data_IF_496959121758
#
_entry.id   IF_496959121758
#
_cell.length_a   1.000
_cell.length_b   1.000
_cell.length_c   1.000
_cell.angle_alpha   90.00
_cell.angle_beta   90.00
_cell.angle_gamma   90.00
#
_symmetry.space_group_name_H-M   'P 1'
#
loop_
_entity.id
_entity.type
_entity.pdbx_description
1 polymer ?
#
# COMPACT_ATOMS: atom_id res chain seq x y z
N UNK A 1 8.16 -5.06 -15.55
CA UNK A 1 8.84 -6.21 -16.23
C UNK A 1 10.68 -6.03 -15.63
N UNK A 2 11.38 -4.89 -15.63
CA UNK A 2 12.91 -4.99 -15.24
C UNK A 2 13.20 -5.55 -14.16
N UNK A 3 11.67 -5.06 -13.09
CA UNK A 3 11.93 -5.08 -11.60
C UNK A 3 11.92 -6.29 -11.24
N UNK A 4 10.61 -6.80 -11.58
CA UNK A 4 10.61 -8.30 -11.98
C UNK A 4 11.17 -9.38 -11.73
N UNK A 5 12.37 -9.11 -13.07
CA UNK A 5 13.20 -10.00 -13.40
C UNK A 5 14.90 -9.66 -12.63
N UNK A 6 14.76 -8.51 -12.46
CA UNK A 6 16.37 -8.45 -11.00
C UNK A 6 15.40 -8.92 -9.90
N UNK A 7 14.25 -9.37 -9.34
CA UNK A 7 13.88 -9.92 -8.09
C UNK A 7 13.83 -11.42 -8.03
N UNK A 8 14.15 -11.56 -9.46
CA UNK A 8 14.12 -13.32 -9.52
C UNK A 8 15.09 -13.95 -9.66
N UNK A 9 15.93 -13.04 -10.48
CA UNK A 9 17.27 -13.02 -10.29
C UNK A 9 17.96 -13.39 -8.83
N UNK A 10 17.65 -12.35 -8.30
CA UNK A 10 17.76 -12.33 -6.38
C UNK A 10 17.61 -12.88 -5.68
N UNK A 11 16.34 -13.49 -5.92
CA UNK A 11 15.53 -14.57 -5.48
C UNK A 11 15.99 -16.27 -5.52
N UNK A 12 16.95 -16.54 -6.60
CA UNK A 12 17.33 -17.60 -7.01
C UNK A 12 16.80 -18.22 -7.79
N UNK A 13 15.48 -17.74 -8.05
CA UNK A 13 14.49 -18.71 -8.94
C UNK A 13 14.86 -19.31 -10.31
N UNK A 14 13.99 -20.52 -10.66
CA UNK A 14 14.49 -20.89 -12.21
C UNK A 14 13.95 -19.70 -13.50
N UNK A 15 14.99 -19.80 -14.77
CA UNK A 15 14.76 -18.59 -15.32
C UNK A 15 13.26 -18.68 -15.76
N UNK A 16 12.58 -19.55 -15.86
CA UNK A 16 10.98 -19.72 -16.56
C UNK A 16 10.27 -19.01 -15.35
N UNK A 17 10.63 -19.06 -13.97
CA UNK A 17 10.28 -18.69 -13.11
C UNK A 17 10.35 -17.19 -12.82
N UNK A 18 11.08 -16.43 -13.35
CA UNK A 18 11.75 -15.48 -13.44
C UNK A 18 11.25 -14.25 -14.58
N UNK A 19 10.70 -15.45 -15.20
CA UNK A 19 10.18 -14.38 -16.60
C UNK A 19 8.26 -14.38 -16.44
N UNK A 20 7.63 -15.34 -16.04
CA UNK A 20 6.57 -15.30 -15.12
C UNK A 20 6.23 -14.11 -14.31
N UNK A 21 7.32 -14.12 -12.98
CA UNK A 21 7.68 -13.23 -11.93
C UNK A 21 7.73 -11.49 -12.67
N UNK A 22 8.24 -11.53 -13.28
CA UNK A 22 8.56 -10.52 -14.70
C UNK A 22 7.52 -9.65 -14.97
N UNK A 23 6.85 -10.60 -15.60
CA UNK A 23 5.32 -10.56 -16.74
C UNK A 23 4.23 -10.02 -16.05
N UNK A 24 4.15 -10.90 -14.50
CA UNK A 24 3.29 -10.45 -13.64
C UNK A 24 2.99 -9.46 -12.69
N UNK A 25 4.42 -8.74 -12.93
CA UNK A 25 4.93 -7.80 -12.25
C UNK A 25 4.02 -6.69 -12.93
N UNK A 26 4.93 -6.97 -13.98
CA UNK A 26 4.75 -5.84 -14.99
C UNK A 26 2.95 -5.60 -15.25
N UNK A 27 2.04 -6.60 -15.36
CA UNK A 27 0.65 -6.63 -15.62
C UNK A 27 0.26 -6.23 -14.43
N UNK A 28 0.61 -6.35 -13.15
CA UNK A 28 -0.16 -5.42 -12.05
C UNK A 28 0.08 -4.26 -11.88
N UNK A 29 1.92 -3.78 -12.49
CA UNK A 29 1.93 -2.21 -12.19
C UNK A 29 0.99 -1.46 -13.66
N UNK A 30 0.45 -2.20 -14.26
CA UNK A 30 -0.24 -1.67 -15.55
C UNK A 30 -1.73 -1.52 -15.12
N UNK A 31 -2.11 -2.45 -14.66
CA UNK A 31 -3.26 -2.57 -14.19
C UNK A 31 -4.07 -2.01 -13.21
N UNK A 32 -2.99 -1.88 -12.09
CA UNK A 32 -3.85 -1.60 -10.59
C UNK A 32 -3.80 -0.13 -10.71
N UNK A 33 -2.90 0.73 -11.21
CA UNK A 33 -3.48 2.49 -11.46
C UNK A 33 -4.46 3.02 -12.28
N UNK A 34 -4.90 1.96 -13.24
CA UNK A 34 -5.82 1.94 -14.38
C UNK A 34 -7.02 1.65 -13.68
N UNK A 35 -6.92 0.73 -13.00
CA UNK A 35 -8.60 0.08 -12.22
C UNK A 35 -8.76 1.45 -11.05
N UNK A 36 -7.26 1.85 -10.41
CA UNK A 36 -8.07 2.81 -9.55
C UNK A 36 -8.54 4.22 -10.40
N UNK A 37 -7.88 4.59 -11.09
CA UNK A 37 -8.44 5.82 -12.05
C UNK A 37 -9.65 5.85 -12.72
N UNK A 38 -9.81 4.32 -12.96
CA UNK A 38 -11.40 4.42 -13.46
C UNK A 38 -12.50 4.77 -12.16
N UNK A 39 -11.96 4.05 -11.46
CA UNK A 39 -12.70 3.94 -9.65
C UNK A 39 -13.11 5.87 -9.31
N UNK A 40 -12.11 6.28 -9.24
CA UNK A 40 -11.71 8.10 -9.16
C UNK A 40 -12.80 8.53 -10.18
N UNK A 41 -13.01 8.43 -11.48
CA UNK A 41 -13.50 8.65 -12.16
C UNK A 41 -15.16 8.58 -11.81
N UNK A 42 -15.74 7.36 -11.32
CA UNK A 42 -16.92 7.05 -10.86
C UNK A 42 -17.39 8.11 -9.89
N UNK A 43 -16.06 7.98 -8.52
CA UNK A 43 -16.57 8.54 -6.89
C UNK A 43 -16.27 9.92 -6.76
N UNK A 44 -15.95 10.77 -8.23
CA UNK A 44 -15.47 12.08 -8.05
C UNK A 44 -16.61 12.95 -7.69
N UNK A 45 -17.01 12.17 -8.90
CA UNK A 45 -18.56 13.18 -9.66
C UNK A 45 -19.69 13.01 -8.38
N UNK A 46 -19.81 11.56 -7.86
CA UNK A 46 -20.49 11.50 -6.84
C UNK A 46 -20.11 12.16 -5.30
N UNK A 47 -18.82 12.51 -4.89
CA UNK A 47 -18.56 12.95 -4.07
C UNK A 47 -18.74 14.98 -4.29
N UNK A 48 -18.21 15.29 -5.33
CA UNK A 48 -18.86 16.96 -5.47
C UNK A 48 -19.96 17.60 -5.58
N UNK A 49 -21.16 16.10 -6.38
CA UNK A 49 -22.82 16.44 -5.80
C UNK A 49 -22.52 16.23 -4.36
N UNK A 50 -22.76 15.74 -4.02
CA UNK A 50 -22.60 15.50 -2.31
C UNK A 50 -22.29 16.90 -1.77
N UNK A 51 -21.40 17.16 -2.11
CA UNK A 51 -20.50 18.98 -1.52
C UNK A 51 -20.88 19.67 -2.06
N UNK A 52 -22.10 19.83 -3.35
CA UNK A 52 -22.86 21.06 -3.88
C UNK A 52 -24.15 20.74 -2.94
N UNK A 53 -25.05 19.39 -2.65
CA UNK A 53 -26.01 19.59 -1.81
C UNK A 53 -25.73 20.05 -0.40
N UNK A 54 -24.77 19.62 0.31
CA UNK A 54 -24.59 19.96 1.48
C UNK A 54 -24.42 21.48 1.57
N UNK A 55 -23.46 21.97 0.78
CA UNK A 55 -23.26 23.40 0.77
C UNK A 55 -24.56 24.08 0.47
N UNK A 56 -25.38 23.64 -0.62
CA UNK A 56 -26.97 24.52 -0.92
C UNK A 56 -27.38 24.20 0.25
N UNK A 57 -27.83 23.32 1.48
CA UNK A 57 -28.61 22.92 2.65
C UNK A 57 -28.02 23.75 3.75
N UNK A 58 -26.88 23.77 4.10
CA UNK A 58 -26.47 24.03 5.09
C UNK A 58 -25.27 25.89 5.02
N UNK A 59 -25.84 26.38 3.98
CA UNK A 59 -25.14 28.01 4.09
C UNK A 59 -23.66 27.91 3.57
N UNK A 60 -23.13 29.30 4.14
CA UNK A 60 -21.67 29.59 4.21
C UNK A 60 -20.98 29.21 4.90
N UNK A 61 -21.27 28.58 5.85
CA UNK A 61 -20.36 27.99 6.97
C UNK A 61 -19.14 27.14 5.93
N UNK A 62 -18.29 26.98 6.96
CA UNK A 62 -17.16 26.10 6.33
C UNK A 62 -17.41 24.89 7.05
N UNK A 63 -18.14 24.18 6.06
CA UNK A 63 -18.34 22.56 6.49
C UNK A 63 -16.94 21.49 5.91
N UNK A 64 -16.81 20.89 7.31
CA UNK A 64 -15.55 20.01 6.78
C UNK A 64 -16.02 18.81 7.00
N UNK A 65 -16.74 18.09 5.86
CA UNK A 65 -16.98 16.78 5.39
C UNK A 65 -15.56 16.04 5.06
N UNK A 66 -15.99 14.96 6.47
CA UNK A 66 -15.27 13.54 6.35
C UNK A 66 -15.25 12.85 5.27
N UNK A 67 -14.73 12.72 3.98
CA UNK A 67 -15.01 11.91 3.13
C UNK A 67 -14.09 10.94 3.19
N UNK A 68 -14.01 10.07 2.50
CA UNK A 68 -13.38 8.52 2.25
C UNK A 68 -12.14 8.60 2.03
N UNK A 69 -10.65 8.22 1.92
CA UNK A 69 -9.51 8.38 1.88
C UNK A 69 -9.61 8.41 0.24
N UNK A 70 -10.24 7.29 -0.17
CA UNK A 70 -10.24 7.35 -1.60
C UNK A 70 -10.50 8.42 -2.35
N UNK A 71 -11.51 9.26 -1.53
CA UNK A 71 -11.81 10.89 -2.40
C UNK A 71 -10.10 11.44 -2.72
N UNK A 72 -9.25 11.57 -1.86
CA UNK A 72 -7.96 12.32 -1.90
C UNK A 72 -7.19 11.82 -3.26
N UNK A 73 -6.82 10.63 -3.46
CA UNK A 73 -6.39 9.56 -4.37
C UNK A 73 -6.75 10.32 -5.75
N UNK A 74 -7.64 11.24 -5.81
CA UNK A 74 -7.98 11.80 -7.05
C UNK A 74 -6.98 13.22 -7.42
N UNK A 75 -6.27 13.73 -6.21
CA UNK A 75 -4.89 14.70 -6.28
C UNK A 75 -4.10 14.49 -6.79
N UNK A 76 -3.79 14.97 -7.59
CA UNK A 76 -2.43 14.79 -8.47
C UNK A 76 -1.16 14.25 -7.98
N UNK A 77 -1.04 15.77 -6.68
CA UNK A 77 0.13 14.90 -5.96
C UNK A 77 -0.01 13.82 -5.21
N UNK A 78 -1.08 13.31 -5.15
CA UNK A 78 -1.41 11.96 -4.18
C UNK A 78 -0.49 10.87 -5.29
N UNK A 79 -1.44 10.81 -6.49
CA UNK A 79 -1.17 9.93 -7.64
C UNK A 79 0.39 9.76 -8.16
N UNK A 80 0.93 11.07 -8.52
CA UNK A 80 2.33 11.48 -8.66
C UNK A 80 3.29 10.39 -7.64
N UNK A 81 3.41 10.82 -6.21
CA UNK A 81 4.10 10.59 -4.88
C UNK A 81 3.75 8.67 -5.34
N UNK A 82 2.59 8.53 -5.32
CA UNK A 82 2.21 6.69 -5.39
C UNK A 82 3.28 6.29 -6.50
N UNK A 83 2.83 6.55 -7.56
CA UNK A 83 3.83 5.95 -8.78
C UNK A 83 5.15 6.20 -8.29
N UNK A 84 5.91 7.03 -7.95
CA UNK A 84 7.27 7.11 -7.40
C UNK A 84 7.76 6.48 -6.63
N UNK A 85 6.53 6.03 -5.18
CA UNK A 85 7.12 5.26 -4.36
C UNK A 85 6.38 3.68 -4.68
N UNK A 86 5.88 3.21 -5.25
CA UNK A 86 5.82 1.81 -5.96
C UNK A 86 7.06 1.56 -6.87
N UNK A 87 7.88 2.07 -7.26
CA UNK A 87 9.26 1.02 -7.93
C UNK A 87 10.42 1.20 -6.59
N UNK A 88 10.12 2.18 -5.22
CA UNK A 88 11.08 2.49 -4.18
C UNK A 88 10.74 1.17 -3.44
N UNK A 89 9.64 0.86 -3.23
CA UNK A 89 9.19 -0.27 -2.30
C UNK A 89 9.15 -1.41 -2.51
N UNK A 90 9.50 -1.52 -4.10
CA UNK A 90 9.90 -2.77 -4.24
C UNK A 90 11.62 -3.19 -4.10
N UNK A 91 12.14 -1.86 -4.27
CA UNK A 91 13.77 -1.71 -4.30
C UNK A 91 14.13 -1.87 -2.69
N UNK A 92 13.17 -1.13 -1.90
CA UNK A 92 13.66 -1.29 -0.47
C UNK A 92 13.00 -2.61 0.10
N UNK A 93 12.11 -3.59 0.01
CA UNK A 93 11.80 -4.69 0.23
C UNK A 93 12.88 -5.81 -0.18
N UNK A 94 13.51 -5.43 -1.09
CA UNK A 94 15.01 -6.28 -1.54
C UNK A 94 16.05 -5.98 -0.54
N UNK A 95 16.72 -4.58 -0.55
CA UNK A 95 17.30 -3.94 -0.27
C UNK A 95 17.53 -4.11 1.66
N UNK A 96 16.22 -3.91 2.18
CA UNK A 96 16.39 -4.26 3.34
C UNK A 96 16.83 -5.75 4.41
N UNK A 97 17.86 -5.18 5.15
CA UNK A 97 18.25 -6.87 5.68
C UNK A 97 16.99 -6.65 6.49
N UNK A 98 17.03 -8.31 6.65
CA UNK A 98 16.38 -9.12 7.75
C UNK A 98 14.80 -9.05 6.94
N UNK A 99 14.33 -8.32 5.93
CA UNK A 99 12.77 -8.41 5.77
C UNK A 99 12.67 -9.36 5.12
N UNK A 100 11.12 -10.09 5.34
CA UNK A 100 11.15 -11.53 4.76
C UNK A 100 9.94 -10.96 3.58
N UNK A 101 9.48 -10.41 3.54
CA UNK A 101 7.90 -9.35 3.25
C UNK A 101 8.00 -9.09 1.75
N UNK A 102 7.76 -9.77 0.72
CA UNK A 102 7.56 -8.96 -0.62
C UNK A 102 5.90 -8.49 -0.96
N UNK A 103 5.98 -7.25 -0.77
CA UNK A 103 4.67 -6.36 -0.83
C UNK A 103 3.87 -6.61 -2.35
N UNK A 104 3.96 -7.64 -2.93
CA UNK A 104 3.48 -7.52 -4.28
C UNK A 104 1.79 -7.20 -4.26
N UNK A 105 1.06 -7.60 -3.70
CA UNK A 105 -0.22 -7.46 -3.68
C UNK A 105 -0.34 -5.63 -2.76
N UNK A 106 0.39 -5.43 -1.79
CA UNK A 106 0.20 -3.88 -1.24
C UNK A 106 1.06 -2.77 -2.10
N UNK A 107 1.08 -3.29 -3.00
CA UNK A 107 1.55 -2.06 -4.51
C UNK A 107 0.69 -1.08 -4.29
N UNK A 108 -0.85 -1.62 -4.53
CA UNK A 108 -1.82 -0.94 -4.56
C UNK A 108 -2.85 -0.16 -3.76
N UNK A 109 -2.04 -0.76 -2.21
CA UNK A 109 -2.61 0.06 -1.38
C UNK A 109 -1.60 1.46 -0.99
N UNK A 110 -0.61 1.62 -1.15
CA UNK A 110 0.60 2.21 -1.09
C UNK A 110 -0.43 3.99 -1.77
N UNK A 111 -1.18 4.47 -2.80
CA UNK A 111 -2.13 5.61 -2.93
C UNK A 111 -2.62 5.93 -1.48
N UNK A 112 -3.03 4.62 -0.92
CA UNK A 112 -4.18 5.44 0.12
C UNK A 112 -3.23 5.90 1.42
N UNK A 113 -1.77 4.81 1.62
CA UNK A 113 -1.12 5.08 2.63
C UNK A 113 -0.20 6.65 2.32
N UNK A 114 -0.35 6.90 1.46
CA UNK A 114 0.19 7.99 0.55
C UNK A 114 -0.45 9.66 0.29
N UNK A 115 -1.76 9.08 0.80
CA UNK A 115 -2.78 10.11 0.49
C UNK A 115 -2.81 10.95 1.84
N UNK A 116 -2.83 10.61 3.13
CA UNK A 116 -2.39 11.00 4.41
C UNK A 116 -1.01 11.96 4.51
N UNK A 117 -0.31 11.39 3.92
CA UNK A 117 1.28 11.85 4.41
C UNK A 117 1.64 13.17 3.31
N UNK A 118 0.73 12.86 2.01
CA UNK A 118 0.58 13.71 0.91
C UNK A 118 -0.41 15.23 1.33
N UNK A 119 -1.42 14.83 2.26
CA UNK A 119 -2.24 15.53 2.56
C UNK A 119 -1.33 16.60 3.87
N UNK A 120 -0.89 16.03 4.66
CA UNK A 120 0.01 16.53 5.76
C UNK A 120 0.92 17.47 4.92
N UNK A 121 1.89 16.95 4.40
CA UNK A 121 2.79 17.92 3.39
C UNK A 121 2.43 19.13 2.50
N UNK A 122 0.94 19.84 2.45
CA UNK A 122 -0.12 20.25 1.53
C UNK A 122 0.04 19.82 0.04
N UNK A 123 0.38 18.89 -0.26
CA UNK A 123 0.40 18.71 -1.86
C UNK A 123 2.10 18.96 -1.85
N UNK A 124 3.10 18.85 -1.19
CA UNK A 124 4.24 18.96 -1.92
C UNK A 124 4.60 16.90 -2.01
N UNK A 125 5.41 16.86 -3.54
CA UNK A 125 5.85 15.88 -3.85
C UNK A 125 6.93 15.09 -3.20
N UNK A 126 7.79 16.13 -3.08
CA UNK A 126 9.42 15.43 -2.69
C UNK A 126 9.08 14.98 -1.39
N UNK A 127 9.17 16.06 -0.41
CA UNK A 127 8.54 15.79 1.24
C UNK A 127 8.11 14.60 1.17
N UNK A 128 7.00 14.32 0.62
CA UNK A 128 5.95 13.14 0.87
C UNK A 128 6.36 11.73 0.26
N UNK A 129 7.09 11.66 -0.65
CA UNK A 129 8.25 10.51 -1.61
C UNK A 129 9.36 10.59 -0.13
N UNK A 130 9.63 11.11 0.29
CA UNK A 130 10.89 11.04 1.62
C UNK A 130 10.07 10.49 2.64
N UNK A 131 9.49 11.02 3.70
CA UNK A 131 8.42 10.19 4.15
C UNK A 131 7.71 9.02 4.07
N UNK A 132 6.71 9.14 3.30
CA UNK A 132 6.52 7.45 2.29
C UNK A 132 7.74 7.06 2.54
N UNK A 133 8.72 6.88 1.60
CA UNK A 133 10.19 5.80 2.14
C UNK A 133 10.46 5.51 3.31
N UNK A 134 10.53 6.21 4.34
CA UNK A 134 10.76 6.05 5.24
C UNK A 134 9.68 5.11 6.51
N UNK A 135 8.25 5.67 6.45
CA UNK A 135 6.98 5.26 6.83
C UNK A 135 7.37 3.86 6.41
N UNK A 136 7.33 3.11 4.84
CA UNK A 136 7.45 1.79 3.79
C UNK A 136 8.12 1.13 4.76
N UNK A 137 9.52 1.33 4.95
CA UNK A 137 10.65 0.86 5.02
C UNK A 137 10.59 0.17 6.71
N UNK A 138 10.19 1.08 7.54
CA UNK A 138 9.71 0.74 8.63
C UNK A 138 8.35 -0.15 8.63
N UNK A 139 7.32 -0.29 7.84
CA UNK A 139 5.87 -0.97 7.91
C UNK A 139 6.67 -2.24 7.37
N UNK A 140 7.84 -2.61 6.70
CA UNK A 140 8.41 -3.85 5.93
C UNK A 140 8.84 -5.09 7.40
N UNK A 141 9.52 -3.87 8.26
CA UNK A 141 9.89 -4.46 8.90
C UNK A 141 8.99 -5.33 10.57
N UNK A 142 8.00 -4.41 10.54
CA UNK A 142 6.59 -4.51 11.39
C UNK A 142 6.39 -5.91 10.47
N UNK A 143 5.95 -5.95 9.33
CA UNK A 143 5.22 -6.75 8.78
C UNK A 143 6.10 -7.96 8.31
N UNK A 144 7.25 -8.13 9.05
CA UNK A 144 8.29 -9.26 8.83
C UNK A 144 8.16 -9.79 9.87
N UNK A 145 7.92 -9.14 11.20
CA UNK A 145 7.84 -9.52 12.73
C UNK A 145 6.19 -10.13 12.78
N UNK A 146 5.54 -9.28 12.38
CA UNK A 146 3.86 -9.69 12.69
C UNK A 146 3.72 -10.91 11.44
N UNK A 147 4.57 -11.31 10.51
CA UNK A 147 4.13 -12.44 9.59
C UNK A 147 3.70 -13.59 10.51
N UNK A 148 4.37 -14.92 11.37
CA UNK A 148 4.58 -15.66 11.99
C UNK A 148 2.77 -15.20 12.30
N UNK A 149 2.39 -14.29 13.08
CA UNK A 149 0.83 -14.37 13.61
C UNK A 149 -0.21 -14.30 12.06
N UNK A 150 0.30 -13.21 11.44
CA UNK A 150 -0.89 -13.43 10.59
C UNK A 150 -1.15 -15.00 9.83
N UNK A 151 0.24 -15.61 9.90
CA UNK A 151 -0.12 -17.37 9.15
C UNK A 151 -0.66 -17.94 9.75
N UNK A 152 -0.31 -17.95 11.38
CA UNK A 152 -1.31 -18.89 12.56
C UNK A 152 -2.78 -18.66 12.32
N UNK A 153 -2.62 -17.08 12.37
CA UNK A 153 -4.38 -16.72 11.98
C UNK A 153 -5.13 -17.21 10.76
N UNK A 154 -4.02 -17.13 9.45
CA UNK A 154 -4.49 -17.89 8.30
C UNK A 154 -5.24 -19.16 8.18
N UNK A 155 -3.92 -20.38 9.17
CA UNK A 155 -3.96 -21.07 9.17
C UNK A 155 -5.55 -21.60 10.24
N UNK A 156 -6.27 -21.01 10.89
CA UNK A 156 -7.49 -21.61 11.51
C UNK A 156 -8.83 -21.01 10.46
N UNK A 157 -8.39 -20.20 9.41
CA UNK A 157 -9.43 -20.00 8.49
C UNK A 157 -9.08 -20.96 7.50
N UNK A 158 -9.74 -21.51 6.68
CA UNK A 158 -9.65 -21.83 5.25
C UNK A 158 -9.02 -21.72 4.04
N UNK A 159 -8.40 -20.52 4.54
CA UNK A 159 -7.25 -19.81 3.58
C UNK A 159 -6.33 -20.56 2.70
N UNK A 160 -6.43 -21.13 1.97
CA UNK A 160 -5.32 -21.85 0.78
C UNK A 160 -3.73 -20.70 1.06
N UNK A 161 -2.78 -21.16 1.19
CA UNK A 161 -1.74 -20.24 1.06
C UNK A 161 -0.89 -20.65 -0.38
N UNK A 162 -0.34 -19.40 -0.54
CA UNK A 162 -0.04 -19.52 -1.93
C UNK A 162 1.33 -20.39 -2.08
N UNK A 163 1.35 -20.94 -3.14
CA UNK A 163 2.56 -22.18 -3.63
C UNK A 163 4.28 -21.55 -3.64
N UNK A 164 4.53 -22.19 -2.36
CA UNK A 164 6.25 -21.52 -1.98
C UNK A 164 6.11 -20.04 -1.37
N UNK A 165 5.26 -19.52 -0.74
CA UNK A 165 5.09 -18.72 0.16
C UNK A 165 5.76 -19.47 1.92
N UNK A 166 6.37 -19.49 2.87
CA UNK A 166 6.76 -19.91 3.59
C UNK A 166 5.54 -19.22 5.34
N UNK A 167 5.48 -17.74 5.11
CA UNK A 167 4.46 -16.78 5.70
C UNK A 167 3.25 -15.91 5.29
N UNK A 168 2.47 -15.42 5.57
CA UNK A 168 1.40 -14.83 4.63
C UNK A 168 1.86 -13.31 5.76
N UNK A 169 1.95 -12.40 5.40
CA UNK A 169 1.82 -10.74 5.96
C UNK A 169 1.61 -9.71 5.05
N UNK A 170 1.25 -8.43 5.63
CA UNK A 170 0.83 -7.42 4.61
C UNK A 170 1.16 -6.16 5.44
N UNK A 171 1.86 -5.33 4.25
CA UNK A 171 2.04 -3.85 4.60
C UNK A 171 0.87 -3.31 5.30
N UNK A 172 -0.19 -2.98 4.63
CA UNK A 172 -1.19 -2.52 4.86
C UNK A 172 -1.70 -2.65 6.39
N UNK A 173 -1.93 -3.96 6.98
CA UNK A 173 -2.60 -4.46 8.40
C UNK A 173 -1.49 -4.77 9.06
N UNK A 174 -0.43 -5.44 8.44
CA UNK A 174 1.04 -5.81 9.26
C UNK A 174 1.67 -4.86 9.79
N UNK A 175 2.06 -3.82 8.58
CA UNK A 175 3.44 -3.13 8.37
C UNK A 175 2.29 -1.64 9.49
N UNK A 176 1.34 -1.66 9.68
CA UNK A 176 0.52 -0.46 10.62
C UNK A 176 0.98 -0.56 12.10
N UNK A 177 1.94 0.60 12.21
CA UNK A 177 2.48 1.24 13.57
C UNK A 177 1.57 1.14 14.68
N UNK A 178 0.27 1.56 14.36
CA UNK A 178 -0.42 1.30 15.72
C UNK A 178 -1.10 0.22 16.50
N UNK A 179 -2.01 -0.70 15.07
CA UNK A 179 -1.78 -1.89 15.23
C UNK A 179 -0.87 -2.70 16.02
N UNK A 180 0.55 -2.87 15.48
CA UNK A 180 1.78 -3.39 16.03
C UNK A 180 1.90 -2.89 17.26
N UNK A 181 1.65 -1.69 17.25
CA UNK A 181 1.69 -0.67 19.02
C UNK A 181 0.83 -1.62 19.93
N UNK A 182 -0.03 -1.44 19.51
CA UNK A 182 -1.24 -1.90 20.32
C UNK A 182 -1.18 -3.46 20.72
N UNK A 183 -1.32 -4.54 19.67
CA UNK A 183 -0.76 -5.66 19.50
C UNK A 183 0.56 -6.10 20.94
N UNK A 184 1.66 -5.71 20.60
CA UNK A 184 2.84 -5.77 21.44
C UNK A 184 2.41 -4.94 22.79
N UNK A 185 1.67 -4.16 23.05
CA UNK A 185 1.03 -4.08 24.22
C UNK A 185 0.20 -5.13 25.12
N UNK A 186 -0.81 -5.49 24.22
CA UNK A 186 -1.28 -6.64 24.92
C UNK A 186 -0.80 -8.14 24.91
N UNK A 187 0.52 -8.37 23.96
CA UNK A 187 1.34 -9.35 24.26
C UNK A 187 2.48 -9.38 25.50
N UNK A 188 2.62 -8.44 25.91
CA UNK A 188 2.91 -8.04 27.38
C UNK A 188 2.53 -8.69 28.18
N UNK A 189 1.16 -8.66 28.26
CA UNK A 189 -0.10 -9.20 29.31
C UNK A 189 -0.08 -10.71 29.88
N UNK A 190 0.81 -11.31 28.43
CA UNK A 190 -0.09 -12.43 27.95
C UNK A 190 1.31 -13.52 27.88
#
# INVERSE_FOLDING_TARGET
>A
LILGLGIGVLAGYKPGDIINLGMSMAAVMVLMPRMVKILMEGLMPVSESARTWLNKRFGEREIYIGLDAAVALGHPAVISTALILVPITVLLAVILPGNQVLPFGDLATIPFVVAFIVGAARGNIIHSVIVGTIMIAISLYIATDVAPIFTDMAKGTNVQMPKGSSEISSIDQGGNIVNYLIFKLFSLFN
#
